data_IF_106819152776
#
_entry.id   IF_106819152776
#
_cell.length_a   1.000
_cell.length_b   1.000
_cell.length_c   1.000
_cell.angle_alpha   90.00
_cell.angle_beta   90.00
_cell.angle_gamma   90.00
#
_symmetry.space_group_name_H-M   'P 1'
#
loop_
_entity.id
_entity.type
_entity.pdbx_description
1 polymer ?
#
# COMPACT_ATOMS: atom_id res chain seq x y z
N UNK A 1 5.41 -12.84 -8.14
CA UNK A 1 5.09 -11.82 -7.01
C UNK A 1 5.14 -13.02 -6.42
N UNK A 2 5.82 -13.10 -5.18
CA UNK A 2 6.26 -13.51 -3.99
C UNK A 2 5.47 -13.66 -3.14
N UNK A 3 4.69 -14.54 -1.96
CA UNK A 3 4.25 -14.43 -1.05
C UNK A 3 4.60 -12.79 0.07
N UNK A 4 6.04 -13.58 0.18
CA UNK A 4 7.18 -12.65 1.14
C UNK A 4 6.94 -11.05 0.64
N UNK A 5 7.00 -10.88 -0.47
CA UNK A 5 6.93 -9.35 -0.80
C UNK A 5 5.69 -8.74 -0.98
N UNK A 6 4.26 -9.13 -0.09
CA UNK A 6 3.58 -8.73 0.12
C UNK A 6 3.76 -7.82 1.26
N UNK A 7 2.57 -6.47 1.72
CA UNK A 7 3.18 -5.93 2.76
C UNK A 7 1.92 -5.68 3.33
N UNK A 8 1.21 -5.36 4.29
CA UNK A 8 0.15 -4.64 5.03
C UNK A 8 0.57 -2.95 4.70
N UNK A 9 -0.41 -2.15 4.96
CA UNK A 9 -0.67 -0.47 4.75
C UNK A 9 0.12 -0.18 6.30
N UNK A 10 0.19 -1.30 7.52
CA UNK A 10 0.89 -0.87 8.49
C UNK A 10 2.07 -1.24 8.42
N UNK A 11 2.57 -2.52 8.18
CA UNK A 11 4.10 -2.36 7.74
C UNK A 11 4.78 -1.46 6.72
N UNK A 12 4.44 -1.08 5.60
CA UNK A 12 4.26 0.12 4.96
C UNK A 12 4.52 1.19 5.45
N UNK A 13 3.47 1.64 6.81
CA UNK A 13 3.82 2.81 7.31
C UNK A 13 5.39 3.13 8.42
N UNK A 14 5.30 1.65 9.03
CA UNK A 14 5.78 1.49 9.71
C UNK A 14 7.73 1.37 9.18
N UNK A 15 7.65 0.57 8.22
CA UNK A 15 8.83 0.54 7.18
C UNK A 15 9.29 2.03 7.17
N UNK A 16 8.53 2.82 6.43
CA UNK A 16 8.78 4.21 5.94
C UNK A 16 8.75 5.42 6.57
N UNK A 17 8.21 5.04 8.12
CA UNK A 17 8.29 6.20 9.08
C UNK A 17 6.94 6.92 8.16
N UNK A 18 5.86 6.76 7.88
CA UNK A 18 5.23 7.26 7.26
C UNK A 18 3.68 7.19 7.95
N UNK A 19 2.89 8.44 8.26
CA UNK A 19 1.51 8.07 8.60
C UNK A 19 0.54 6.91 7.58
N UNK A 20 0.00 6.09 8.73
CA UNK A 20 -0.86 5.25 7.64
C UNK A 20 -2.13 5.94 7.32
N UNK A 21 -2.40 6.99 8.11
CA UNK A 21 -3.56 7.57 7.07
C UNK A 21 -3.11 8.57 5.72
N UNK A 22 -1.53 8.42 5.54
CA UNK A 22 -0.90 9.13 4.19
C UNK A 22 -0.88 7.55 3.20
N UNK A 23 -0.28 6.95 3.85
CA UNK A 23 -0.61 5.14 3.04
C UNK A 23 -1.68 5.20 2.28
N UNK A 24 -3.18 4.97 3.41
CA UNK A 24 -4.11 4.95 2.91
C UNK A 24 -4.74 5.81 1.89
N UNK A 25 -4.35 7.69 2.06
CA UNK A 25 -4.89 8.64 1.04
C UNK A 25 -4.19 7.88 -0.24
N UNK A 26 -2.64 7.72 -0.47
CA UNK A 26 -2.31 7.60 -1.21
C UNK A 26 -2.48 6.05 -2.16
N UNK A 27 -3.36 5.16 -1.69
CA UNK A 27 -4.21 4.29 -2.00
C UNK A 27 -5.10 4.62 -3.35
N UNK A 28 -6.02 5.31 -2.60
CA UNK A 28 -6.91 6.19 -3.17
C UNK A 28 -6.37 7.05 -4.63
N UNK A 29 -5.19 8.41 -4.17
CA UNK A 29 -4.98 9.20 -4.97
C UNK A 29 -4.09 9.32 -6.15
N UNK A 30 -2.77 7.63 -5.60
CA UNK A 30 -1.56 7.50 -6.84
C UNK A 30 -2.30 6.62 -7.80
N UNK A 31 -3.87 6.22 -7.87
CA UNK A 31 -3.87 5.60 -9.23
C UNK A 31 -3.60 4.11 -9.22
N UNK A 32 -3.74 3.42 -8.04
CA UNK A 32 -3.36 1.66 -7.46
C UNK A 32 -4.26 0.90 -8.30
N UNK A 33 -4.34 0.21 -8.70
CA UNK A 33 -5.31 -0.83 -9.55
C UNK A 33 -5.42 -2.20 -8.44
N UNK A 34 -6.64 -2.11 -7.86
CA UNK A 34 -7.35 -3.59 -7.45
C UNK A 34 -6.80 -4.68 -7.76
N UNK A 35 -5.78 -5.41 -7.20
CA UNK A 35 -5.73 -7.29 -7.43
C UNK A 35 -4.39 -7.18 -8.33
N UNK A 36 -4.01 -6.06 -8.21
CA UNK A 36 -2.50 -5.82 -9.29
C UNK A 36 -1.43 -4.99 -8.30
N UNK A 37 -1.74 -4.11 -7.77
CA UNK A 37 -1.14 -2.63 -6.85
C UNK A 37 -1.30 -3.17 -5.09
N UNK A 38 -2.82 -3.68 -5.01
CA UNK A 38 -3.25 -3.80 -3.64
C UNK A 38 -4.50 -4.63 -3.57
N UNK A 39 -4.83 -5.02 -2.77
CA UNK A 39 -5.92 -5.87 -2.46
C UNK A 39 -6.59 -5.61 -0.71
N UNK A 40 -8.30 -5.38 -0.52
CA UNK A 40 -8.89 -5.02 0.24
C UNK A 40 -8.86 -6.64 0.73
N UNK A 41 -9.08 -7.07 2.24
CA UNK A 41 -8.84 -8.59 2.55
C UNK A 41 -10.93 -7.99 3.49
N UNK A 42 -11.34 -6.80 3.32
CA UNK A 42 -13.21 -6.91 4.13
C UNK A 42 -12.67 -5.53 4.69
N UNK A 43 -13.99 -5.24 5.24
CA UNK A 43 -14.39 -3.79 6.12
C UNK A 43 -13.40 -3.85 7.89
N UNK A 44 -12.70 -3.34 8.29
CA UNK A 44 -11.49 -3.22 9.09
C UNK A 44 -10.46 -4.01 8.91
N UNK A 45 -9.99 -4.78 7.95
CA UNK A 45 -8.76 -5.35 7.68
C UNK A 45 -8.00 -4.76 7.38
N UNK A 46 -6.83 -5.11 7.61
CA UNK A 46 -5.58 -4.41 7.06
C UNK A 46 -5.95 -4.65 5.00
N UNK A 47 -5.01 -3.58 4.12
CA UNK A 47 -5.08 -3.57 2.92
C UNK A 47 -3.66 -4.37 2.50
N UNK A 48 -3.49 -5.09 1.93
CA UNK A 48 -2.18 -5.49 1.55
C UNK A 48 -1.83 -4.73 0.03
N UNK A 49 -0.46 -4.86 0.29
CA UNK A 49 -0.09 -3.93 -0.85
C UNK A 49 1.36 -4.88 -1.54
N UNK A 50 1.10 -4.30 -2.75
CA UNK A 50 2.46 -5.57 -3.74
C UNK A 50 3.39 -4.71 -3.97
N UNK A 51 4.39 -5.17 -3.96
CA UNK A 51 5.91 -4.52 -4.58
C UNK A 51 5.53 -3.04 -5.55
N UNK A 52 4.70 -3.30 -6.29
CA UNK A 52 4.24 -2.03 -7.44
C UNK A 52 3.35 -0.68 -6.85
N UNK A 53 2.47 -1.54 -5.93
CA UNK A 53 1.62 -0.64 -5.01
C UNK A 53 2.27 0.35 -4.21
N UNK A 54 3.75 -0.35 -3.31
CA UNK A 54 4.06 0.42 -2.69
C UNK A 54 5.25 1.35 -3.20
N UNK A 55 5.40 0.99 -4.39
CA UNK A 55 6.74 2.02 -5.29
C UNK A 55 6.08 3.32 -5.61
N UNK A 56 4.49 2.89 -6.06
CA UNK A 56 3.32 4.11 -6.22
C UNK A 56 3.53 4.87 -5.27
N UNK A 57 3.28 4.09 -4.04
CA UNK A 57 2.71 5.08 -2.57
C UNK A 57 3.74 5.73 -2.30
N UNK A 58 4.87 5.23 -2.51
CA UNK A 58 6.17 5.76 -1.99
C UNK A 58 6.85 6.70 -2.97
N UNK A 59 6.93 6.36 -4.21
CA UNK A 59 6.86 7.83 -5.10
C UNK A 59 6.20 8.98 -5.00
N UNK A 60 7.10 9.75 -4.24
CA UNK A 60 6.45 11.77 -3.65
C UNK A 60 6.45 12.07 -5.14
N UNK A 61 5.46 12.61 -5.83
CA UNK A 61 5.42 13.76 -7.22
C UNK A 61 6.59 14.87 -6.83
N UNK A 62 7.89 14.14 -7.23
CA UNK A 62 8.98 15.31 -7.45
C UNK A 62 9.02 16.17 -8.56
#
# INVERSE_FOLDING_TARGET
MDLKDIKTTKEVALENNIPIRTVHNRIESCGLIEGIDYRKLGERQPTLLAPSGIEKILKRNS
#
